data_IF_367492421956
#
_entry.id   IF_367492421956
#
_cell.length_a   1.000
_cell.length_b   1.000
_cell.length_c   1.000
_cell.angle_alpha   90.00
_cell.angle_beta   90.00
_cell.angle_gamma   90.00
#
_symmetry.space_group_name_H-M   'P 1'
#
loop_
_entity.id
_entity.type
_entity.pdbx_description
1 polymer ?
#
# COMPACT_ATOMS: atom_id res chain seq x y z
N UNK A 1 -11.21 3.27 -19.61
CA UNK A 1 -10.60 3.61 -20.40
C UNK A 1 -9.10 2.36 -20.46
N UNK A 2 -8.72 1.84 -21.52
CA UNK A 2 -7.86 0.53 -21.31
C UNK A 2 -6.56 1.08 -20.91
N UNK A 3 -5.85 1.50 -19.79
CA UNK A 3 -4.31 1.57 -19.90
C UNK A 3 -3.21 0.71 -20.58
N UNK A 4 -2.87 1.32 -21.36
CA UNK A 4 -1.98 0.10 -22.27
C UNK A 4 -0.85 -0.53 -21.36
N UNK A 5 -0.58 -1.70 -21.41
CA UNK A 5 0.15 -2.27 -20.82
C UNK A 5 1.71 -2.57 -21.49
N UNK A 6 2.56 -1.92 -20.87
CA UNK A 6 3.70 -2.29 -21.49
C UNK A 6 4.24 -4.00 -22.53
N UNK A 7 3.45 -4.80 -21.78
CA UNK A 7 3.64 -6.47 -22.38
C UNK A 7 2.85 -6.31 -24.00
N UNK A 8 2.03 -5.60 -24.04
CA UNK A 8 1.60 -5.43 -25.46
C UNK A 8 2.04 -4.42 -26.24
N UNK A 9 3.23 -4.50 -26.34
CA UNK A 9 4.39 -3.02 -27.30
C UNK A 9 5.78 -3.88 -27.85
N UNK A 10 5.47 -3.51 -28.79
CA UNK A 10 7.29 -3.75 -29.18
C UNK A 10 8.08 -3.08 -28.79
N UNK A 11 9.34 -3.36 -28.15
CA UNK A 11 10.27 -2.57 -27.30
C UNK A 11 11.40 -3.28 -27.73
N UNK A 12 11.71 -4.19 -28.96
CA UNK A 12 13.06 -3.99 -29.73
C UNK A 12 13.70 -2.93 -30.03
N UNK A 13 14.71 -2.78 -29.62
CA UNK A 13 15.77 -1.65 -30.12
C UNK A 13 15.30 -0.20 -29.55
N UNK A 14 14.02 -0.20 -28.55
CA UNK A 14 13.53 1.23 -28.24
C UNK A 14 14.17 1.52 -26.86
N UNK A 15 13.92 2.73 -26.77
CA UNK A 15 14.73 3.20 -25.42
C UNK A 15 13.43 3.13 -24.30
N UNK A 16 13.52 2.18 -23.51
CA UNK A 16 12.48 1.92 -22.05
C UNK A 16 12.94 2.44 -20.67
N UNK A 17 12.05 3.64 -20.51
CA UNK A 17 11.68 4.13 -19.37
C UNK A 17 10.92 4.03 -17.99
N UNK A 18 11.43 3.20 -16.95
CA UNK A 18 10.59 2.47 -16.39
C UNK A 18 10.45 3.22 -15.15
N UNK A 19 9.44 3.91 -14.45
CA UNK A 19 9.65 4.33 -12.96
C UNK A 19 9.07 2.99 -12.34
N UNK A 20 10.39 2.40 -11.45
CA UNK A 20 9.98 1.40 -10.14
C UNK A 20 10.16 2.32 -9.00
N UNK A 21 9.81 1.05 -7.89
CA UNK A 21 9.48 1.61 -6.33
C UNK A 21 10.80 0.83 -5.59
N UNK A 22 12.50 1.53 -6.04
CA UNK A 22 13.03 0.59 -5.66
C UNK A 22 13.55 1.27 -4.22
N UNK A 23 12.63 2.27 -3.45
CA UNK A 23 12.89 2.91 -2.17
C UNK A 23 12.85 1.76 -0.75
N UNK A 24 14.77 1.51 -1.10
CA UNK A 24 14.60 0.43 -0.03
C UNK A 24 15.24 0.68 1.05
N UNK A 25 15.40 0.14 2.38
CA UNK A 25 15.98 0.51 3.76
C UNK A 25 17.63 0.05 3.22
N UNK A 26 18.43 1.16 3.25
CA UNK A 26 20.39 0.78 3.45
C UNK A 26 20.17 1.04 4.53
N UNK A 27 21.84 0.33 4.85
CA UNK A 27 22.28 0.82 5.84
C UNK A 27 23.61 0.08 5.39
N UNK A 28 24.73 0.93 5.76
CA UNK A 28 26.34 0.91 5.61
C UNK A 28 26.48 0.95 4.36
N UNK A 29 25.63 1.36 3.34
CA UNK A 29 25.67 1.25 1.96
C UNK A 29 25.41 0.33 1.09
N UNK A 30 24.63 -0.94 2.11
CA UNK A 30 23.75 -2.25 1.99
C UNK A 30 22.43 -2.06 1.92
N UNK A 31 21.91 -2.72 0.87
CA UNK A 31 20.25 -2.91 1.04
C UNK A 31 19.97 -4.07 2.05
N UNK A 32 19.03 -3.23 3.24
CA UNK A 32 18.73 -4.41 4.32
C UNK A 32 17.57 -4.86 4.39
N UNK A 33 16.45 -4.50 3.25
CA UNK A 33 15.55 -5.35 2.58
C UNK A 33 15.79 -5.25 1.00
N UNK A 34 15.73 -6.58 0.41
CA UNK A 34 15.23 -6.74 -1.03
C UNK A 34 13.90 -6.61 -1.85
N UNK A 35 12.85 -6.66 -0.86
CA UNK A 35 11.25 -7.17 -1.42
C UNK A 35 11.09 -6.61 -2.88
N UNK A 36 11.18 -5.24 -2.42
CA UNK A 36 11.27 -4.20 -3.81
C UNK A 36 11.54 -4.52 -4.92
N UNK A 37 13.03 -4.76 -4.69
CA UNK A 37 13.66 -5.14 -5.93
C UNK A 37 13.21 -5.98 -6.65
N UNK A 38 13.67 -7.55 -5.70
CA UNK A 38 12.80 -8.29 -6.52
C UNK A 38 11.80 -8.46 -7.03
N UNK A 39 10.19 -7.82 -6.21
CA UNK A 39 9.46 -7.39 -7.45
C UNK A 39 9.34 -6.48 -8.31
N UNK A 40 10.46 -5.59 -8.18
CA UNK A 40 10.70 -4.87 -10.09
C UNK A 40 11.28 -6.00 -10.97
N UNK A 41 12.19 -7.18 -10.59
CA UNK A 41 12.52 -7.89 -11.67
C UNK A 41 12.21 -8.81 -12.59
N UNK A 42 10.80 -8.76 -12.61
CA UNK A 42 9.89 -9.48 -13.58
C UNK A 42 10.10 -8.31 -14.99
N UNK A 43 10.04 -7.23 -14.49
CA UNK A 43 9.36 -6.12 -15.38
C UNK A 43 10.65 -5.48 -15.95
N UNK A 44 11.75 -5.60 -15.31
CA UNK A 44 12.76 -4.98 -15.68
C UNK A 44 13.65 -6.39 -16.97
N UNK A 45 13.84 -7.82 -16.71
CA UNK A 45 13.90 -8.65 -17.20
C UNK A 45 12.92 -8.92 -18.61
N UNK A 46 11.56 -8.37 -18.60
CA UNK A 46 10.76 -8.74 -19.29
C UNK A 46 11.10 -7.51 -20.74
N UNK A 47 11.72 -6.18 -20.01
CA UNK A 47 11.95 -5.12 -21.23
C UNK A 47 13.32 -5.52 -21.86
N UNK A 48 14.41 -5.86 -20.89
CA UNK A 48 15.54 -6.45 -21.45
C UNK A 48 15.76 -7.69 -22.53
N UNK A 49 14.94 -8.65 -21.83
CA UNK A 49 14.55 -9.63 -23.26
C UNK A 49 14.01 -9.33 -23.97
N UNK A 50 13.52 -8.33 -24.34
CA UNK A 50 12.58 -8.14 -25.36
C UNK A 50 13.69 -7.45 -26.10
N UNK A 51 14.68 -7.19 -25.90
CA UNK A 51 15.96 -6.17 -26.55
C UNK A 51 16.00 -5.13 -26.19
N UNK A 52 15.28 -4.13 -25.19
CA UNK A 52 15.10 -3.28 -25.22
C UNK A 52 16.30 -2.37 -24.99
N UNK A 53 16.63 -1.15 -24.78
CA UNK A 53 17.73 0.03 -24.22
C UNK A 53 17.09 0.21 -22.90
N UNK A 54 17.47 0.18 -21.90
CA UNK A 54 16.50 0.13 -20.63
C UNK A 54 16.86 1.03 -19.54
N UNK A 55 16.32 1.83 -19.30
CA UNK A 55 16.23 2.90 -18.20
C UNK A 55 15.41 2.83 -17.21
N UNK A 56 15.92 2.86 -15.73
CA UNK A 56 15.01 2.65 -14.70
C UNK A 56 15.03 4.28 -14.15
N UNK A 57 14.54 4.25 -13.37
CA UNK A 57 14.41 5.61 -12.46
C UNK A 57 13.55 5.24 -11.09
N UNK A 58 14.00 5.79 -9.67
CA UNK A 58 12.80 5.56 -8.97
C UNK A 58 13.55 6.82 -7.92
N UNK A 59 12.85 6.81 -7.10
CA UNK A 59 13.59 7.51 -5.47
C UNK A 59 14.17 6.76 -4.69
N UNK A 60 14.65 7.27 -3.86
CA UNK A 60 15.57 6.47 -2.30
C UNK A 60 15.48 7.66 -1.54
N UNK A 61 14.38 7.53 -0.15
CA UNK A 61 14.28 8.46 1.00
C UNK A 61 13.73 9.65 0.70
N UNK A 62 14.31 11.00 1.07
CA UNK A 62 13.48 12.11 1.32
C UNK A 62 14.42 12.88 0.95
N UNK A 63 15.77 12.66 -0.04
CA UNK A 63 16.47 13.91 -0.12
C UNK A 63 15.84 15.24 -0.22
N UNK A 64 16.75 16.49 0.34
CA UNK A 64 16.87 17.86 -0.60
C UNK A 64 16.39 18.09 -2.20
N UNK A 65 15.55 18.43 -2.99
CA UNK A 65 16.13 18.80 -4.12
C UNK A 65 16.87 20.05 -4.31
N UNK A 66 17.91 19.89 -5.57
CA UNK A 66 18.92 20.23 -5.95
C UNK A 66 20.43 20.13 -4.51
N UNK A 67 20.27 18.99 -3.87
CA UNK A 67 21.30 18.81 -2.57
C UNK A 67 21.26 17.00 -3.10
N UNK A 68 22.64 16.79 -3.56
CA UNK A 68 22.96 15.53 -2.96
C UNK A 68 23.73 14.73 -2.15
N UNK A 69 22.99 13.50 -1.99
CA UNK A 69 23.40 13.20 -0.18
C UNK A 69 23.57 12.03 -0.67
N UNK A 70 24.49 11.71 0.18
CA UNK A 70 25.37 10.24 -0.74
C UNK A 70 24.25 8.81 -0.01
N UNK A 71 24.01 8.81 1.21
CA UNK A 71 22.88 7.98 1.70
C UNK A 71 21.27 8.04 0.94
N UNK A 72 21.03 9.10 0.38
CA UNK A 72 20.28 8.89 -0.98
C UNK A 72 20.81 8.27 -2.40
N UNK A 73 21.66 8.00 -2.56
CA UNK A 73 22.12 7.99 -3.86
C UNK A 73 21.79 6.11 -3.93
N UNK A 74 21.38 5.96 -5.35
CA UNK A 74 20.25 4.87 -5.49
C UNK A 74 21.98 3.79 -6.05
N UNK A 75 23.12 4.37 -5.96
CA UNK A 75 24.51 3.39 -6.02
C UNK A 75 24.15 1.67 -5.06
N UNK A 76 23.90 1.65 -3.93
CA UNK A 76 23.41 0.33 -3.23
C UNK A 76 22.52 -0.51 -3.94
N UNK A 77 21.43 0.33 -4.63
CA UNK A 77 20.58 -0.40 -5.29
C UNK A 77 21.14 -1.08 -6.63
N UNK A 78 21.79 -0.50 -7.38
CA UNK A 78 22.79 -0.72 -8.36
C UNK A 78 23.87 -1.74 -8.21
N UNK A 79 24.19 -1.80 -7.03
CA UNK A 79 25.02 -2.91 -6.87
C UNK A 79 24.30 -3.79 -6.88
N UNK A 80 23.05 -4.01 -5.66
CA UNK A 80 22.38 -5.30 -5.46
C UNK A 80 21.70 -5.96 -6.98
N UNK A 81 21.72 -4.72 -7.75
CA UNK A 81 21.35 -5.22 -9.55
C UNK A 81 22.05 -5.51 -9.73
N UNK A 82 23.52 -5.29 -9.87
CA UNK A 82 24.52 -6.23 -10.74
C UNK A 82 24.51 -7.92 -10.42
N UNK A 83 24.44 -8.16 -8.55
CA UNK A 83 24.45 -9.15 -7.96
C UNK A 83 23.35 -10.28 -8.91
N UNK A 84 22.07 -9.47 -8.80
CA UNK A 84 21.07 -10.71 -9.68
C UNK A 84 20.38 -10.64 -10.75
N UNK A 85 21.10 -10.08 -11.48
CA UNK A 85 20.77 -9.90 -13.20
C UNK A 85 22.34 -10.23 -13.97
N UNK A 86 21.56 -11.14 -14.97
CA UNK A 86 22.58 -11.43 -16.13
C UNK A 86 23.60 -10.57 -16.92
N UNK A 87 23.49 -9.08 -16.77
CA UNK A 87 23.85 -8.21 -17.60
C UNK A 87 24.51 -6.73 -16.94
N UNK A 88 25.29 -6.62 -17.72
CA UNK A 88 25.56 -4.68 -17.01
C UNK A 88 24.99 -3.75 -16.26
N UNK A 89 24.96 -3.71 -15.27
CA UNK A 89 24.10 -2.61 -14.33
C UNK A 89 25.05 -1.65 -13.81
N UNK A 90 24.68 -0.21 -14.67
CA UNK A 90 25.40 1.23 -14.00
C UNK A 90 24.48 2.32 -13.55
N UNK A 91 25.04 3.06 -13.02
CA UNK A 91 24.15 3.94 -12.19
C UNK A 91 24.64 5.33 -13.23
N UNK A 92 23.79 6.25 -13.89
CA UNK A 92 23.76 7.61 -14.36
C UNK A 92 23.45 8.45 -13.48
N UNK A 93 24.61 9.80 -12.74
CA UNK A 93 24.43 10.15 -11.96
C UNK A 93 24.05 12.09 -12.95
N UNK A 94 24.58 11.97 -14.53
CA UNK A 94 24.08 12.89 -15.12
C UNK A 94 23.56 12.63 -16.59
N UNK A 95 21.99 13.11 -16.49
CA UNK A 95 21.29 11.99 -17.40
C UNK A 95 19.99 12.67 -18.03
N UNK A 96 19.73 14.09 -17.53
CA UNK A 96 18.77 15.16 -17.52
C UNK A 96 19.08 15.20 -19.16
N UNK A 97 20.37 15.68 -19.69
CA UNK A 97 20.70 15.73 -21.05
C UNK A 97 20.85 14.85 -22.33
N UNK A 98 20.46 13.39 -21.32
CA UNK A 98 20.44 12.54 -22.40
C UNK A 98 21.30 11.34 -21.48
N UNK A 99 21.34 10.09 -21.66
CA UNK A 99 22.02 8.79 -21.30
C UNK A 99 22.04 7.98 -22.94
N UNK A 100 23.34 7.68 -22.80
CA UNK A 100 23.81 6.44 -24.25
C UNK A 100 23.34 5.11 -22.85
N UNK A 101 22.85 4.44 -24.09
CA UNK A 101 22.11 2.80 -23.27
C UNK A 101 22.08 1.83 -24.61
N UNK A 102 23.01 0.86 -24.26
CA UNK A 102 23.03 -0.01 -24.99
C UNK A 102 21.72 -1.53 -25.05
N UNK A 103 21.87 -2.17 -26.03
CA UNK A 103 20.75 -3.31 -26.03
C UNK A 103 21.83 -4.20 -24.80
N UNK A 104 21.03 -5.18 -23.84
CA UNK A 104 22.00 -5.89 -22.99
C UNK A 104 22.50 -5.60 -21.66
N UNK A 105 22.33 -3.67 -21.24
CA UNK A 105 22.46 -3.08 -19.77
C UNK A 105 21.25 -2.81 -19.21
N UNK A 106 21.52 -2.81 -17.74
CA UNK A 106 20.45 -1.43 -17.45
C UNK A 106 20.94 -0.44 -17.20
N UNK A 107 20.39 0.61 -17.24
CA UNK A 107 20.96 2.05 -16.62
C UNK A 107 19.71 2.39 -15.83
N UNK A 108 20.43 2.48 -14.14
CA UNK A 108 19.50 3.29 -13.35
C UNK A 108 20.10 4.42 -13.31
N UNK A 109 19.19 5.43 -13.87
CA UNK A 109 18.98 6.96 -13.38
C UNK A 109 19.54 7.32 -11.56
N UNK A 110 20.00 8.12 -11.76
CA UNK A 110 20.18 8.79 -10.23
C UNK A 110 19.05 9.29 -9.19
N UNK A 111 18.74 9.30 -8.14
CA UNK A 111 17.34 9.69 -7.43
C UNK A 111 16.82 10.27 -7.77
N UNK A 112 16.03 10.24 -8.30
CA UNK A 112 15.05 11.40 -9.51
C UNK A 112 14.59 12.39 -8.24
N UNK A 113 14.65 12.18 -7.16
CA UNK A 113 14.18 13.76 -5.57
C UNK A 113 15.35 14.23 -5.53
N UNK A 114 16.60 13.96 -6.01
CA UNK A 114 17.88 15.20 -6.15
C UNK A 114 17.47 16.02 -7.49
N UNK A 115 16.37 16.11 -8.24
CA UNK A 115 15.99 16.95 -9.21
C UNK A 115 15.42 18.19 -8.96
N UNK A 116 15.69 19.52 -8.74
CA UNK A 116 14.89 20.43 -8.89
C UNK A 116 13.44 20.42 -9.68
N UNK A 117 12.46 20.37 -9.06
CA UNK A 117 10.75 20.60 -9.81
C UNK A 117 10.21 19.10 -9.84
N UNK A 118 11.09 18.09 -9.39
CA UNK A 118 10.57 16.28 -9.12
C UNK A 118 9.46 16.54 -8.44
N UNK A 119 9.20 17.10 -7.08
CA UNK A 119 7.59 17.00 -5.97
C UNK A 119 6.16 18.22 -6.47
N UNK A 120 7.26 18.70 -7.50
CA UNK A 120 5.88 20.13 -7.90
C UNK A 120 5.50 19.47 -9.16
N UNK A 121 6.00 18.28 -9.38
CA UNK A 121 5.93 17.96 -11.51
C UNK A 121 6.11 18.97 -12.63
N UNK A 122 7.32 19.66 -11.91
CA UNK A 122 7.60 20.79 -13.25
C UNK A 122 7.52 20.33 -14.72
N UNK A 123 6.83 21.16 -15.70
CA UNK A 123 6.96 20.74 -17.18
C UNK A 123 8.43 20.41 -17.18
N UNK A 124 9.56 21.24 -17.51
CA UNK A 124 10.72 21.29 -17.74
C UNK A 124 11.59 19.81 -17.59
N UNK A 125 11.44 19.62 -16.04
CA UNK A 125 11.76 18.65 -15.94
C UNK A 125 10.83 17.35 -16.33
N UNK A 126 9.72 17.33 -16.29
CA UNK A 126 8.88 16.48 -17.17
C UNK A 126 9.10 16.44 -18.53
N UNK A 127 9.41 16.97 -19.26
CA UNK A 127 10.00 17.25 -20.72
C UNK A 127 11.73 16.13 -20.85
N UNK A 128 12.29 16.43 -20.14
CA UNK A 128 13.57 16.22 -19.81
C UNK A 128 13.58 14.78 -19.67
N UNK A 129 12.77 14.08 -18.80
CA UNK A 129 12.62 12.65 -18.55
C UNK A 129 12.02 12.14 -19.86
N UNK A 130 11.21 12.68 -20.49
CA UNK A 130 10.28 12.35 -21.64
C UNK A 130 11.17 11.95 -23.03
N UNK A 131 12.29 13.09 -23.05
CA UNK A 131 12.86 13.11 -24.31
C UNK A 131 13.95 11.88 -24.00
N UNK A 132 14.48 11.35 -23.03
CA UNK A 132 15.14 10.19 -22.91
C UNK A 132 14.91 8.81 -23.19
N UNK A 133 13.42 8.86 -23.48
CA UNK A 133 12.74 7.80 -23.97
C UNK A 133 11.92 7.79 -25.19
N UNK A 134 11.67 6.44 -25.98
CA UNK A 134 10.29 6.21 -26.69
C UNK A 134 9.41 5.61 -26.18
N UNK A 135 9.55 4.90 -25.01
CA UNK A 135 8.52 4.29 -23.86
C UNK A 135 8.53 4.45 -22.89
N UNK A 136 7.69 5.49 -22.00
CA UNK A 136 7.69 5.55 -20.56
C UNK A 136 6.51 4.69 -20.13
N UNK A 137 7.27 3.78 -19.57
CA UNK A 137 6.96 2.75 -17.95
C UNK A 137 6.42 3.18 -17.15
N UNK A 138 5.37 3.17 -16.21
CA UNK A 138 4.89 3.54 -14.61
C UNK A 138 4.67 1.99 -14.08
N UNK A 139 5.12 1.89 -13.13
CA UNK A 139 5.00 0.34 -12.66
C UNK A 139 5.75 0.61 -11.26
N UNK A 140 5.33 1.88 -10.46
CA UNK A 140 5.55 2.63 -8.86
C UNK A 140 4.09 2.70 -8.20
N UNK A 141 3.36 2.07 -8.21
CA UNK A 141 1.78 2.00 -7.81
C UNK A 141 1.67 3.02 -6.50
N UNK A 142 3.22 2.42 -5.68
CA UNK A 142 3.42 2.81 -4.32
C UNK A 142 3.39 4.29 -4.27
N UNK A 143 3.69 4.95 -5.62
CA UNK A 143 3.81 6.42 -5.72
C UNK A 143 2.99 6.66 -6.69
N UNK A 144 1.73 6.34 -7.14
CA UNK A 144 1.31 6.57 -8.66
C UNK A 144 -0.20 7.81 -7.82
N UNK A 145 -0.25 8.56 -6.33
CA UNK A 145 -1.08 8.87 -5.68
C UNK A 145 -0.37 10.46 -5.80
N UNK A 146 0.85 10.59 -6.04
CA UNK A 146 1.52 11.87 -6.59
C UNK A 146 1.81 12.17 -7.85
N UNK A 147 1.39 13.11 -8.53
CA UNK A 147 1.81 13.99 -8.97
C UNK A 147 3.05 14.50 -9.06
N UNK A 148 4.04 13.51 -9.52
CA UNK A 148 5.49 14.15 -10.09
C UNK A 148 6.32 13.95 -11.01
N UNK A 149 7.05 15.01 -11.70
CA UNK A 149 7.73 14.50 -12.80
C UNK A 149 8.18 13.54 -13.63
N UNK A 150 8.46 12.70 -12.56
CA UNK A 150 8.84 11.10 -12.75
C UNK A 150 7.88 10.23 -12.72
N UNK A 151 6.59 10.53 -12.11
CA UNK A 151 5.30 9.61 -11.77
C UNK A 151 4.29 10.18 -13.06
N UNK A 152 3.98 10.89 -13.29
CA UNK A 152 2.81 11.73 -14.24
C UNK A 152 3.65 12.18 -15.20
N UNK A 153 4.10 14.03 -15.47
CA UNK A 153 4.43 14.29 -15.73
C UNK A 153 5.78 13.93 -17.07
N UNK A 154 6.50 13.21 -16.73
CA UNK A 154 7.14 11.98 -17.74
C UNK A 154 5.97 11.31 -19.16
N UNK A 155 5.36 10.80 -18.10
CA UNK A 155 4.67 9.72 -18.85
C UNK A 155 3.45 10.61 -19.72
N UNK A 156 3.15 11.84 -19.39
CA UNK A 156 2.37 13.00 -20.15
C UNK A 156 2.79 13.35 -21.33
N UNK A 157 4.14 13.33 -21.72
CA UNK A 157 4.98 14.06 -22.83
C UNK A 157 5.39 13.01 -23.13
N UNK A 158 6.49 11.36 -22.64
CA UNK A 158 6.56 10.74 -23.56
C UNK A 158 5.72 10.24 -24.83
N UNK A 159 6.42 9.86 -25.95
CA UNK A 159 6.03 9.42 -27.30
C UNK A 159 4.73 8.40 -27.09
N UNK A 160 4.81 7.70 -26.00
CA UNK A 160 4.28 6.50 -25.52
C UNK A 160 4.56 6.52 -24.08
N UNK A 161 3.35 6.30 -23.66
CA UNK A 161 3.25 5.90 -21.86
C UNK A 161 2.21 4.75 -21.76
N UNK A 162 2.60 3.99 -20.89
CA UNK A 162 2.04 2.04 -20.18
C UNK A 162 1.96 2.07 -18.72
N UNK A 163 1.21 1.26 -18.40
CA UNK A 163 1.76 0.46 -17.07
C UNK A 163 2.49 -0.54 -17.54
N UNK A 164 3.52 -1.18 -16.14
CA UNK A 164 4.09 -2.19 -16.16
C UNK A 164 3.36 -2.98 -14.88
N UNK A 165 3.67 -4.58 -15.31
CA UNK A 165 3.16 -5.50 -14.84
C UNK A 165 2.62 -5.16 -13.19
N UNK A 166 3.32 -4.67 -12.17
CA UNK A 166 3.34 -4.60 -10.94
C UNK A 166 2.35 -3.42 -10.92
N UNK A 167 2.04 -2.70 -12.30
CA UNK A 167 1.11 -1.41 -11.68
C UNK A 167 -0.25 -2.11 -11.92
N UNK A 168 -0.41 -2.56 -13.35
CA UNK A 168 -1.52 -3.34 -14.03
C UNK A 168 -2.31 -4.67 -13.20
N UNK A 169 -1.45 -5.05 -12.34
CA UNK A 169 -1.67 -6.37 -11.60
C UNK A 169 -2.34 -5.72 -9.91
N UNK A 170 -1.92 -4.58 -9.34
CA UNK A 170 -2.36 -3.74 -8.64
C UNK A 170 -3.66 -3.54 -9.37
N UNK A 171 -3.85 -2.53 -9.83
CA UNK A 171 -5.16 -2.12 -10.56
C UNK A 171 -6.19 -2.83 -10.77
N UNK A 172 -5.85 -4.32 -11.46
CA UNK A 172 -6.79 -5.56 -11.34
C UNK A 172 -6.89 -5.92 -10.11
N UNK A 173 -6.15 -6.46 -9.36
CA UNK A 173 -6.85 -6.57 -8.00
C UNK A 173 -7.38 -5.99 -7.12
N UNK A 174 -6.93 -4.59 -7.34
CA UNK A 174 -8.03 -3.38 -6.42
C UNK A 174 -9.11 -3.30 -7.28
N UNK A 175 -9.17 -3.51 -8.53
CA UNK A 175 -10.53 -3.67 -9.53
C UNK A 175 -11.36 -4.52 -9.21
N UNK A 176 -10.91 -5.81 -9.07
CA UNK A 176 -11.77 -6.70 -9.19
C UNK A 176 -12.24 -6.68 -7.12
N UNK A 177 -11.56 -5.93 -6.12
CA UNK A 177 -11.76 -5.77 -4.71
C UNK A 177 -13.29 -4.78 -4.63
N UNK A 178 -13.20 -3.85 -5.46
CA UNK A 178 -13.80 -2.68 -5.31
C UNK A 178 -15.21 -2.36 -6.26
N UNK A 179 -15.06 -2.50 -7.45
CA UNK A 179 -15.71 -2.35 -9.05
C UNK A 179 -16.89 -3.35 -8.78
N UNK A 180 -16.19 -4.34 -8.65
CA UNK A 180 -17.43 -6.09 -9.13
C UNK A 180 -16.84 -6.87 -8.12
N UNK A 181 -17.17 -7.25 -6.56
CA UNK A 181 -16.89 -7.67 -5.14
C UNK A 181 -17.49 -8.47 -5.57
N UNK A 182 -16.79 -10.10 -5.49
CA UNK A 182 -18.03 -11.22 -4.90
C UNK A 182 -18.60 -11.05 -3.71
N UNK A 183 -19.59 -11.12 -3.41
CA UNK A 183 -20.58 -10.34 -2.24
C UNK A 183 -20.60 -11.93 -1.46
N UNK A 184 -21.05 -11.78 -0.13
CA UNK A 184 -20.21 -10.61 0.47
C UNK A 184 -19.23 -10.15 0.87
N UNK A 185 -19.14 -8.68 0.60
CA UNK A 185 -17.64 -7.97 0.66
C UNK A 185 -17.54 -7.33 1.96
N UNK A 186 -16.44 -7.49 2.16
CA UNK A 186 -15.93 -7.76 3.98
C UNK A 186 -14.94 -6.55 3.57
N UNK A 187 -14.51 -5.40 4.31
CA UNK A 187 -13.50 -4.58 4.57
C UNK A 187 -12.71 -4.70 6.11
N UNK A 188 -11.47 -4.59 6.53
CA UNK A 188 -11.28 -4.42 7.96
C UNK A 188 -10.38 -3.39 8.21
N UNK A 189 -10.33 -2.30 8.64
CA UNK A 189 -9.88 -1.12 8.81
C UNK A 189 -9.46 -0.97 10.55
N UNK A 190 -7.98 -1.44 10.57
CA UNK A 190 -7.81 -1.40 11.68
C UNK A 190 -6.69 0.07 11.92
N UNK A 191 -6.82 0.31 12.77
CA UNK A 191 -5.61 1.87 13.37
C UNK A 191 -5.62 2.15 14.40
N UNK A 192 -4.62 3.02 14.70
CA UNK A 192 -5.30 4.27 16.01
C UNK A 192 -5.45 4.94 16.27
N UNK A 193 -6.05 6.12 15.03
CA UNK A 193 -7.09 6.95 15.34
C UNK A 193 -8.05 6.88 13.95
N UNK A 194 -9.17 7.30 14.25
CA UNK A 194 -10.59 7.38 13.26
C UNK A 194 -10.26 8.38 12.22
N UNK A 195 -9.64 9.68 13.16
CA UNK A 195 -9.38 11.10 12.30
C UNK A 195 -8.77 10.45 10.85
N UNK A 196 -7.27 10.02 11.02
CA UNK A 196 -6.73 9.34 9.85
C UNK A 196 -7.44 8.46 8.78
N UNK A 197 -8.22 7.89 9.08
CA UNK A 197 -9.18 7.07 8.82
C UNK A 197 -10.39 7.09 8.06
N UNK A 198 -10.75 8.05 8.15
CA UNK A 198 -12.11 8.51 8.11
C UNK A 198 -12.46 8.42 6.81
N UNK A 199 -12.22 9.49 5.72
CA UNK A 199 -12.19 9.13 4.20
C UNK A 199 -12.79 7.65 3.61
N UNK A 200 -11.86 6.73 4.34
CA UNK A 200 -11.52 5.28 3.95
C UNK A 200 -12.72 4.94 4.88
N UNK A 201 -13.05 4.93 6.14
CA UNK A 201 -14.46 4.50 6.88
C UNK A 201 -15.77 5.16 5.80
N UNK A 202 -15.95 5.85 5.84
CA UNK A 202 -16.92 6.45 4.60
C UNK A 202 -17.25 5.93 3.49
N UNK A 203 -15.70 5.99 2.59
CA UNK A 203 -16.27 5.24 1.34
C UNK A 203 -16.41 3.94 1.65
N UNK A 204 -16.22 3.16 2.42
CA UNK A 204 -16.59 2.02 2.50
C UNK A 204 -17.35 1.11 3.01
N UNK A 205 -17.97 1.86 4.07
CA UNK A 205 -19.05 1.92 4.49
C UNK A 205 -20.31 1.93 3.83
N UNK A 206 -20.73 2.75 2.69
CA UNK A 206 -21.57 2.64 1.34
C UNK A 206 -21.24 1.63 0.70
N UNK A 207 -20.01 0.52 0.64
CA UNK A 207 -19.92 -0.15 -0.65
C UNK A 207 -20.28 -1.65 -0.29
N UNK A 208 -19.71 -1.68 1.22
CA UNK A 208 -19.32 -2.93 1.63
C UNK A 208 -20.59 -3.72 2.63
N UNK A 209 -20.57 -5.15 2.70
CA UNK A 209 -21.41 -5.60 3.52
C UNK A 209 -21.29 -5.57 4.83
N UNK A 210 -20.09 -5.57 5.31
CA UNK A 210 -19.35 -5.59 6.60
C UNK A 210 -18.18 -4.86 6.59
N UNK A 211 -18.10 -4.12 7.84
CA UNK A 211 -16.93 -3.15 7.98
C UNK A 211 -16.73 -3.19 9.11
N UNK A 212 -16.00 -4.18 9.37
CA UNK A 212 -14.87 -4.33 10.98
C UNK A 212 -14.03 -3.33 11.30
N UNK A 213 -13.98 -2.73 12.31
CA UNK A 213 -12.91 -2.06 12.74
C UNK A 213 -12.61 -2.40 14.08
N UNK A 214 -10.79 -1.75 13.67
CA UNK A 214 -10.04 -2.39 14.53
C UNK A 214 -9.08 -1.96 15.69
N UNK A 215 -8.57 -1.46 16.31
CA UNK A 215 -7.51 -1.24 17.19
C UNK A 215 -8.13 0.63 17.94
N UNK A 216 -7.65 1.41 18.10
CA UNK A 216 -8.10 2.82 18.41
C UNK A 216 -8.90 3.18 17.55
N UNK A 217 -9.33 2.93 16.39
CA UNK A 217 -10.70 2.90 15.95
C UNK A 217 -11.93 2.20 16.15
N UNK A 218 -11.56 0.63 16.41
CA UNK A 218 -12.86 0.33 17.17
C UNK A 218 -13.16 0.86 18.74
N UNK A 219 -12.11 1.50 19.26
CA UNK A 219 -12.43 1.67 20.55
C UNK A 219 -13.12 3.62 20.72
N UNK A 220 -13.02 4.36 19.56
CA UNK A 220 -14.21 5.39 19.43
C UNK A 220 -15.48 4.81 19.17
N UNK A 221 -15.66 3.35 18.38
CA UNK A 221 -16.89 2.74 18.09
C UNK A 221 -17.48 2.28 19.68
N UNK A 222 -16.82 1.49 20.10
CA UNK A 222 -17.24 1.18 21.76
C UNK A 222 -17.46 2.29 21.95
N UNK A 223 -16.94 3.44 22.05
CA UNK A 223 -17.41 4.46 23.02
C UNK A 223 -18.85 4.97 22.55
N UNK A 224 -18.78 5.25 21.53
CA UNK A 224 -20.33 5.87 20.49
C UNK A 224 -21.04 4.86 21.05
N UNK A 225 -21.33 3.57 20.61
CA UNK A 225 -22.60 2.85 21.93
C UNK A 225 -22.54 3.12 23.26
N UNK A 226 -22.22 3.77 23.79
CA UNK A 226 -21.96 4.08 25.19
C UNK A 226 -21.39 3.35 26.30
N UNK A 227 -20.04 2.42 25.32
CA UNK A 227 -19.76 1.47 26.60
C UNK A 227 -18.75 2.58 27.12
N UNK A 228 -18.05 2.24 28.30
CA UNK A 228 -16.52 2.73 28.77
C UNK A 228 -15.65 2.11 28.18
N UNK A 229 -14.48 3.10 28.00
CA UNK A 229 -13.18 2.57 27.34
C UNK A 229 -11.95 2.93 27.91
N UNK A 230 -12.31 3.76 29.25
CA UNK A 230 -11.23 4.15 30.12
C UNK A 230 -10.02 4.80 29.67
N UNK A 231 -9.05 4.49 29.57
CA UNK A 231 -7.83 5.05 29.04
C UNK A 231 -6.94 4.55 27.82
N UNK A 232 -8.27 3.68 27.24
CA UNK A 232 -8.27 3.56 25.92
C UNK A 232 -7.81 4.23 24.88
N UNK A 233 -6.84 4.45 23.66
CA UNK A 233 -6.76 5.43 22.69
C UNK A 233 -8.16 5.44 22.04
N UNK A 234 -8.39 6.64 21.83
CA UNK A 234 -9.55 6.89 21.08
C UNK A 234 -9.81 8.47 20.90
N UNK A 235 -10.80 8.84 20.14
CA UNK A 235 -11.12 10.25 19.90
C UNK A 235 -12.43 10.32 20.03
N UNK A 236 -12.70 10.97 20.96
CA UNK A 236 -14.26 11.69 21.61
C UNK A 236 -14.97 12.35 20.78
N UNK A 237 -14.00 13.33 20.35
CA UNK A 237 -14.85 14.67 19.19
C UNK A 237 -15.03 14.21 18.22
N UNK A 238 -15.17 12.69 17.64
CA UNK A 238 -15.07 11.59 16.59
C UNK A 238 -16.31 10.76 16.83
N UNK A 239 -16.87 10.69 18.01
CA UNK A 239 -17.71 9.72 18.44
C UNK A 239 -19.47 10.00 17.43
N UNK A 240 -19.88 11.41 17.61
CA UNK A 240 -20.87 11.41 16.59
C UNK A 240 -20.59 10.99 15.18
N UNK A 241 -19.38 11.06 14.18
CA UNK A 241 -19.07 10.60 12.98
C UNK A 241 -18.97 8.98 12.99
N UNK A 242 -18.71 8.11 14.48
CA UNK A 242 -18.68 6.77 14.74
C UNK A 242 -20.15 6.75 14.45
N UNK A 243 -20.93 7.34 15.11
CA UNK A 243 -22.40 7.30 15.27
C UNK A 243 -23.10 7.29 14.10
N UNK A 244 -22.78 8.20 13.44
CA UNK A 244 -23.25 8.57 11.59
C UNK A 244 -22.77 7.05 10.62
N UNK A 245 -21.32 6.91 10.87
CA UNK A 245 -20.93 5.30 9.98
C UNK A 245 -21.82 4.43 10.55
N UNK A 246 -22.18 4.11 11.92
CA UNK A 246 -22.99 3.12 12.30
C UNK A 246 -24.59 2.85 11.56
N UNK A 247 -25.09 4.19 11.90
CA UNK A 247 -26.65 4.34 11.06
C UNK A 247 -26.35 4.35 9.52
N UNK A 248 -25.31 4.91 8.81
CA UNK A 248 -25.02 4.92 7.25
C UNK A 248 -25.17 3.19 6.69
N UNK A 249 -24.01 2.87 7.82
CA UNK A 249 -23.87 1.55 7.39
C UNK A 249 -25.05 0.44 7.37
N UNK A 250 -25.84 0.72 8.35
CA UNK A 250 -27.32 -0.11 8.58
C UNK A 250 -28.42 0.30 7.32
N UNK A 251 -28.83 1.40 7.17
CA UNK A 251 -29.29 2.28 6.42
C UNK A 251 -28.81 1.44 4.56
N UNK A 252 -27.64 1.32 4.97
CA UNK A 252 -27.07 0.59 3.47
C UNK A 252 -27.12 -0.60 2.85
N UNK A 253 -28.02 -1.35 4.49
CA UNK A 253 -27.78 -2.86 4.48
C UNK A 253 -26.32 -4.18 5.04
N UNK A 254 -25.48 -2.92 5.09
CA UNK A 254 -24.66 -3.43 5.68
C UNK A 254 -24.38 -3.46 7.32
N UNK A 255 -23.13 -3.76 7.77
CA UNK A 255 -22.84 -3.95 9.53
C UNK A 255 -21.59 -3.77 9.44
N UNK A 256 -21.39 -2.48 11.09
CA UNK A 256 -20.32 -2.19 11.57
C UNK A 256 -20.14 -3.23 13.12
N UNK A 257 -19.56 -4.52 12.70
CA UNK A 257 -19.68 -5.12 14.22
C UNK A 257 -18.97 -4.20 15.47
N UNK A 258 -19.41 -4.04 16.32
CA UNK A 258 -18.81 -3.32 17.71
C UNK A 258 -18.06 -4.55 18.74
N UNK A 259 -17.15 -4.55 19.17
CA UNK A 259 -16.45 -5.39 19.80
C UNK A 259 -17.18 -5.91 21.05
N UNK A 260 -17.82 -6.73 21.69
CA UNK A 260 -18.64 -7.57 22.65
C UNK A 260 -17.59 -7.64 23.95
N UNK A 261 -16.48 -8.00 23.67
CA UNK A 261 -15.49 -8.61 24.84
C UNK A 261 -13.99 -8.02 24.50
N UNK A 262 -13.33 -7.24 24.75
CA UNK A 262 -11.68 -7.20 24.96
C UNK A 262 -10.86 -7.29 25.41
N UNK A 263 -9.00 -7.48 25.30
CA UNK A 263 -8.25 -7.74 26.18
C UNK A 263 -7.78 -6.25 26.68
N UNK A 264 -7.62 -5.95 27.47
CA UNK A 264 -7.37 -4.61 27.98
C UNK A 264 -5.62 -5.17 29.18
N UNK A 265 -5.00 -4.15 29.51
CA UNK A 265 -4.05 -3.90 30.24
C UNK A 265 -3.85 -2.76 30.78
N UNK A 266 -2.99 -2.15 31.91
CA UNK A 266 -2.99 -0.95 32.42
C UNK A 266 -1.89 -0.23 32.36
N UNK A 267 -0.80 -0.50 31.16
CA UNK A 267 0.38 0.08 30.66
C UNK A 267 0.42 -0.50 29.60
N UNK A 268 0.98 0.64 28.18
CA UNK A 268 1.25 -0.04 27.29
C UNK A 268 2.67 -0.19 27.40
N UNK A 269 2.79 -1.87 27.34
CA UNK A 269 4.15 -2.05 27.16
C UNK A 269 4.19 -3.92 27.00
N UNK A 270 4.91 -4.22 26.63
CA UNK A 270 5.66 -5.79 25.98
C UNK A 270 5.15 -6.40 27.44
N UNK A 271 5.74 -5.93 29.10
CA UNK A 271 5.18 -6.83 30.28
C UNK A 271 3.86 -6.50 30.74
N UNK A 272 3.12 -5.69 29.91
CA UNK A 272 2.03 -5.76 31.07
C UNK A 272 1.00 -6.68 30.50
N UNK A 273 0.34 -7.04 32.17
CA UNK A 273 -0.99 -8.02 31.69
C UNK A 273 -1.71 -8.20 30.97
N UNK A 274 -2.41 -8.75 30.17
CA UNK A 274 -3.33 -8.84 29.31
C UNK A 274 -4.67 -9.45 30.23
N UNK A 275 -5.67 -8.93 30.57
CA UNK A 275 -7.10 -9.16 31.12
C UNK A 275 -7.90 -8.91 30.19
N UNK A 276 -9.18 -10.06 30.08
CA UNK A 276 -10.30 -10.27 29.23
C UNK A 276 -11.02 -9.77 30.02
N UNK A 277 -11.91 -8.69 29.39
CA UNK A 277 -13.22 -8.50 29.81
C UNK A 277 -14.42 -8.21 29.04
N UNK A 278 -15.71 -8.18 29.47
CA UNK A 278 -17.02 -8.12 28.36
C UNK A 278 -16.51 -6.57 27.73
N UNK A 279 -17.26 -6.24 27.16
CA UNK A 279 -17.00 -4.87 26.72
C UNK A 279 -17.44 -3.64 27.67
N UNK A 280 -18.36 -4.23 28.32
CA UNK A 280 -19.39 -2.96 29.57
C UNK A 280 -18.79 -3.58 30.77
N UNK A 281 -17.62 -4.01 31.14
CA UNK A 281 -16.17 -4.26 32.27
C UNK A 281 -15.41 -3.44 32.08
N UNK A 282 -15.37 -3.11 31.10
CA UNK A 282 -14.04 -2.10 30.40
C UNK A 282 -14.45 -0.77 31.85
N UNK A 283 -13.04 -0.84 33.00
CA UNK A 283 -12.81 -0.15 34.31
C UNK A 283 -11.61 1.35 33.47
N UNK A 284 -11.96 2.24 34.45
CA UNK A 284 -11.66 3.77 34.62
C UNK A 284 -10.03 3.86 34.08
N UNK A 285 -9.50 2.66 34.65
CA UNK A 285 -8.07 2.90 34.58
C UNK A 285 -7.29 1.58 33.92
N UNK A 286 -8.22 0.96 32.92
CA UNK A 286 -8.37 0.02 31.42
C UNK A 286 -7.64 0.50 30.38
N UNK A 287 -7.05 -0.12 29.58
CA UNK A 287 -7.03 0.23 27.71
C UNK A 287 -6.57 -0.71 27.48
N UNK A 288 -7.79 -0.67 26.33
CA UNK A 288 -8.19 -1.92 25.76
C UNK A 288 -6.81 -1.95 24.49
N UNK A 289 -6.63 -3.25 24.33
CA UNK A 289 -5.42 -3.22 23.04
C UNK A 289 -5.59 -4.33 21.96
N UNK A 290 -6.80 -5.55 22.23
CA UNK A 290 -7.13 -6.34 21.77
C UNK A 290 -8.76 -6.68 21.42
N UNK A 291 -8.97 -7.23 20.59
CA UNK A 291 -10.64 -7.84 20.99
C UNK A 291 -10.26 -8.80 21.71
N UNK A 292 -11.46 -9.63 22.29
CA UNK A 292 -11.20 -10.64 22.79
C UNK A 292 -12.28 -12.05 22.24
N UNK A 293 -11.78 -12.96 22.83
CA UNK A 293 -11.90 -13.80 22.02
C UNK A 293 -13.18 -14.20 20.93
N UNK A 294 -14.77 -13.48 21.86
CA UNK A 294 -15.74 -14.46 21.59
C UNK A 294 -15.88 -13.67 20.09
N UNK A 295 -15.47 -11.60 20.10
CA UNK A 295 -15.82 -10.86 19.31
C UNK A 295 -14.77 -11.74 17.85
N UNK A 296 -13.52 -11.94 18.47
CA UNK A 296 -12.37 -12.78 17.12
C UNK A 296 -13.46 -14.08 16.62
N UNK A 297 -14.37 -14.58 16.95
CA UNK A 297 -14.78 -15.51 17.27
C UNK A 297 -16.07 -15.30 15.58
N UNK A 298 -16.85 -14.55 16.14
CA UNK A 298 -17.84 -14.03 15.44
C UNK A 298 -17.12 -13.23 14.37
N UNK A 299 -16.36 -12.39 14.27
CA UNK A 299 -15.84 -11.92 13.24
C UNK A 299 -15.37 -13.10 11.95
N UNK A 300 -14.55 -13.64 12.64
CA UNK A 300 -14.01 -15.02 11.99
C UNK A 300 -15.28 -15.47 11.29
N UNK A 301 -16.28 -16.07 11.52
CA UNK A 301 -17.28 -16.14 10.70
C UNK A 301 -18.12 -15.54 9.60
N UNK A 302 -17.60 -14.08 9.85
CA UNK A 302 -18.23 -13.17 8.73
C UNK A 302 -17.37 -13.43 8.13
N UNK A 303 -16.12 -13.08 7.98
CA UNK A 303 -14.81 -13.57 7.04
C UNK A 303 -14.94 -14.80 6.17
N UNK A 304 -15.30 -15.98 7.22
CA UNK A 304 -15.79 -17.08 6.33
C UNK A 304 -16.93 -17.51 5.20
N UNK A 305 -17.76 -16.47 5.51
CA UNK A 305 -18.73 -15.86 4.65
C UNK A 305 -18.86 -15.07 3.29
N UNK A 306 -17.63 -13.90 3.82
CA UNK A 306 -17.19 -13.29 2.62
C UNK A 306 -17.07 -14.17 1.01
N UNK A 307 -17.43 -13.48 -0.11
CA UNK A 307 -16.65 -13.39 -1.58
C UNK A 307 -15.36 -12.60 -1.70
N UNK A 308 -15.47 -12.04 -1.39
CA UNK A 308 -14.50 -10.41 -1.11
C UNK A 308 -13.62 -9.91 0.41
N UNK A 309 -12.54 -9.90 0.52
CA UNK A 309 -12.02 -9.20 2.27
C UNK A 309 -11.08 -7.87 1.45
N UNK A 310 -11.53 -7.19 2.00
CA UNK A 310 -10.52 -6.07 2.32
C UNK A 310 -9.98 -5.88 3.43
N UNK A 311 -8.41 -5.98 3.01
CA UNK A 311 -7.46 -5.79 4.54
C UNK A 311 -6.30 -4.76 4.86
N UNK A 312 -6.69 -3.71 5.65
CA UNK A 312 -6.35 -2.63 6.07
C UNK A 312 -6.36 -2.48 7.74
N UNK A 313 -5.38 -2.57 8.58
CA UNK A 313 -4.86 -2.68 9.60
C UNK A 313 -5.49 -3.45 10.53
N UNK A 314 -4.11 -4.02 11.83
CA UNK A 314 -4.82 -4.72 12.49
C UNK A 314 -6.04 -4.60 13.62
N UNK A 315 -6.24 -5.31 14.25
CA UNK A 315 -7.29 -5.53 15.22
C UNK A 315 -6.89 -5.18 16.58
N UNK A 316 -5.39 -5.25 16.92
CA UNK A 316 -5.06 -5.07 18.18
C UNK A 316 -3.81 -4.70 18.02
N UNK A 317 -2.45 -4.45 18.80
CA UNK A 317 -1.30 -4.25 19.43
C UNK A 317 -0.78 -5.50 19.49
N UNK A 318 -0.58 -6.08 17.86
CA UNK A 318 -0.33 -7.81 17.87
C UNK A 318 1.09 -7.62 17.92
N UNK A 319 2.13 -6.59 17.91
CA UNK A 319 3.49 -6.42 18.29
C UNK A 319 4.04 -7.21 19.36
N UNK A 320 2.87 -6.93 20.57
CA UNK A 320 2.79 -7.56 21.93
C UNK A 320 1.82 -8.70 21.73
N UNK A 321 2.80 -9.64 22.26
CA UNK A 321 2.12 -11.18 22.15
C UNK A 321 0.98 -11.51 22.70
N UNK A 322 0.41 -11.12 23.52
CA UNK A 322 -0.80 -10.70 24.60
C UNK A 322 -1.68 -10.24 23.85
N UNK A 323 -1.35 -9.34 23.03
CA UNK A 323 -2.31 -8.61 22.50
C UNK A 323 -2.27 -8.65 21.12
N UNK A 324 -2.15 -9.55 20.54
CA UNK A 324 -1.70 -9.77 19.48
C UNK A 324 -3.16 -11.39 19.04
N UNK A 325 -3.61 -11.71 19.63
CA UNK A 325 -3.88 -13.22 19.51
C UNK A 325 -5.57 -12.83 18.16
N UNK A 326 -5.88 -11.36 19.30
CA UNK A 326 -7.63 -11.31 18.03
C UNK A 326 -7.14 -10.96 16.50
N UNK A 327 -5.59 -9.99 16.07
CA UNK A 327 -5.52 -10.07 14.93
C UNK A 327 -4.55 -11.53 14.01
N UNK A 328 -4.13 -12.42 15.02
CA UNK A 328 -4.00 -13.32 14.74
C UNK A 328 -5.06 -14.72 14.24
N UNK A 329 -6.60 -14.03 15.01
CA UNK A 329 -7.42 -14.45 14.56
C UNK A 329 -8.14 -14.32 13.55
N UNK A 330 -7.99 -12.71 13.11
CA UNK A 330 -8.62 -12.43 11.53
C UNK A 330 -7.18 -12.77 10.78
N UNK A 331 -6.12 -13.15 10.72
CA UNK A 331 -5.13 -12.91 9.83
C UNK A 331 -5.35 -15.00 9.34
N UNK A 332 -5.91 -15.84 10.68
CA UNK A 332 -5.91 -17.23 10.17
C UNK A 332 -7.46 -17.20 9.99
N UNK A 333 -8.50 -16.44 9.56
CA UNK A 333 -9.91 -16.70 8.95
C UNK A 333 -9.69 -16.33 7.75
N UNK A 334 -8.77 -14.71 7.34
CA UNK A 334 -8.75 -14.59 6.17
C UNK A 334 -8.14 -16.07 5.50
N UNK A 335 -7.03 -16.14 5.99
CA UNK A 335 -5.90 -17.70 5.28
C UNK A 335 -6.90 -18.67 5.00
N UNK A 336 -8.07 -19.01 6.03
CA UNK A 336 -8.92 -20.12 5.27
C UNK A 336 -10.01 -20.20 4.52
N UNK A 337 -10.05 -18.59 4.14
CA UNK A 337 -11.45 -18.32 3.54
C UNK A 337 -11.32 -18.77 2.02
N UNK A 338 -12.27 -18.73 1.18
CA UNK A 338 -12.46 -18.81 -0.10
C UNK A 338 -12.07 -17.61 -1.16
N UNK A 339 -12.52 -16.43 0.08
CA UNK A 339 -12.80 -15.54 -0.66
C UNK A 339 -11.53 -15.02 -1.67
N UNK A 340 -11.77 -13.80 -2.44
CA UNK A 340 -10.56 -12.85 -2.89
C UNK A 340 -10.31 -12.05 -1.51
N UNK A 341 -8.87 -12.18 -1.41
CA UNK A 341 -8.27 -11.15 0.02
C UNK A 341 -7.47 -10.33 -0.56
N UNK A 342 -7.30 -8.94 -0.67
CA UNK A 342 -6.23 -8.12 -0.64
C UNK A 342 -6.10 -7.30 0.28
N UNK A 343 -4.41 -7.41 0.83
CA UNK A 343 -4.13 -6.60 1.61
C UNK A 343 -3.34 -6.02 1.81
N UNK A 344 -3.52 -4.69 2.34
CA UNK A 344 -2.37 -3.66 2.12
C UNK A 344 -2.06 -2.54 3.48
N UNK A 345 -1.28 -1.65 3.52
CA UNK A 345 -1.00 -0.83 4.60
C UNK A 345 0.02 -1.59 5.55
N UNK A 346 1.27 -0.82 5.93
CA UNK A 346 2.52 -1.48 6.63
C UNK A 346 2.11 -2.70 7.80
N UNK A 347 1.51 -1.74 8.83
CA UNK A 347 0.80 -3.02 9.40
C UNK A 347 0.35 -4.52 9.32
N UNK A 348 -0.31 -4.27 8.05
CA UNK A 348 -1.25 -5.17 7.66
C UNK A 348 -0.17 -6.45 7.27
N UNK A 349 0.75 -5.73 6.55
CA UNK A 349 1.85 -6.82 5.87
C UNK A 349 2.98 -7.25 6.74
N UNK A 350 3.34 -6.44 7.89
CA UNK A 350 4.07 -6.82 9.45
C UNK A 350 2.73 -8.14 9.99
N UNK A 351 2.01 -8.16 9.89
CA UNK A 351 0.69 -9.00 10.61
C UNK A 351 1.08 -10.29 9.91
N UNK A 352 0.40 -10.07 8.27
CA UNK A 352 0.55 -11.20 7.31
C UNK A 352 1.90 -11.63 7.37
N UNK A 353 3.19 -11.33 7.48
CA UNK A 353 4.50 -11.93 7.71
C UNK A 353 4.36 -12.37 9.11
N UNK A 354 4.35 -12.26 10.14
CA UNK A 354 4.10 -12.37 12.16
C UNK A 354 3.57 -13.72 11.52
N UNK A 355 2.43 -14.04 10.76
CA UNK A 355 1.44 -14.92 11.18
C UNK A 355 1.76 -16.31 10.18
N UNK A 356 2.48 -15.79 9.30
CA UNK A 356 2.99 -16.82 7.82
C UNK A 356 2.03 -16.83 7.20
N UNK A 357 1.07 -15.85 6.13
CA UNK A 357 -0.23 -16.39 5.82
C UNK A 357 -0.02 -15.78 4.26
N UNK A 358 1.25 -15.04 3.91
CA UNK A 358 1.60 -14.57 2.59
C UNK A 358 1.03 -15.40 1.53
N UNK A 359 1.39 -16.37 1.61
CA UNK A 359 1.03 -17.32 0.63
C UNK A 359 -0.30 -17.54 0.09
N UNK A 360 -1.26 -17.35 1.20
CA UNK A 360 -2.88 -17.48 1.30
C UNK A 360 -3.44 -16.39 0.97
N UNK A 361 -2.83 -15.06 0.74
CA UNK A 361 -3.33 -13.81 0.75
C UNK A 361 -3.57 -13.85 -1.14
N UNK A 362 -4.60 -13.30 -1.74
CA UNK A 362 -4.68 -13.57 -2.77
C UNK A 362 -3.93 -12.34 -3.55
N UNK A 363 -3.79 -11.34 -2.79
CA UNK A 363 -2.97 -10.36 -3.60
C UNK A 363 -2.41 -9.27 -2.16
N UNK A 364 -1.05 -8.93 -2.11
CA UNK A 364 -0.34 -8.33 -0.64
C UNK A 364 -0.31 -6.51 -1.90
N UNK A 365 -0.99 -5.67 -1.70
CA UNK A 365 -0.54 -4.46 -1.91
C UNK A 365 0.53 -3.68 -1.63
N UNK A 366 1.81 -3.54 -1.82
CA UNK A 366 2.91 -2.75 -1.63
C UNK A 366 3.00 -1.39 -1.66
N UNK A 367 1.67 -0.74 -1.85
CA UNK A 367 0.96 1.05 -2.23
C UNK A 367 0.73 1.65 -1.01
N UNK A 368 1.15 0.89 0.29
CA UNK A 368 0.98 2.31 1.05
C UNK A 368 -0.13 3.26 0.80
N UNK A 369 0.31 4.23 1.13
CA UNK A 369 -0.92 5.91 0.93
C UNK A 369 -1.69 5.37 -0.33
N UNK A 370 -0.99 4.86 -1.73
CA UNK A 370 -1.69 4.69 -2.84
C UNK A 370 -2.93 3.51 -2.72
N UNK A 371 -2.38 2.85 -2.04
CA UNK A 371 -3.50 1.63 -1.57
C UNK A 371 -4.80 2.12 -0.62
N UNK A 372 -4.61 3.22 0.20
CA UNK A 372 -5.29 4.25 0.85
C UNK A 372 -5.99 5.06 0.45
N UNK A 373 -5.79 5.88 -0.35
CA UNK A 373 -6.09 6.82 -1.46
C UNK A 373 -7.02 6.04 -2.16
N UNK A 374 -6.77 5.12 -3.18
CA UNK A 374 -7.78 4.29 -3.87
C UNK A 374 -8.93 3.81 -3.13
N UNK A 375 -8.77 3.39 -1.96
CA UNK A 375 -9.65 2.78 -1.23
C UNK A 375 -10.74 3.71 -1.03
N UNK A 376 -10.35 5.33 -1.05
CA UNK A 376 -11.13 6.27 -0.64
C UNK A 376 -11.78 6.85 -1.98
N UNK A 377 -11.61 6.28 -3.05
CA UNK A 377 -12.32 6.46 -4.26
C UNK A 377 -11.19 7.50 -5.28
N UNK A 378 -10.24 7.92 -4.46
CA UNK A 378 -9.86 9.37 -5.22
C UNK A 378 -8.92 8.96 -6.42
N UNK A 379 -9.08 9.72 -7.42
CA UNK A 379 -7.90 9.34 -8.89
C UNK A 379 -6.35 9.59 -8.52
N UNK A 380 -5.84 8.18 -9.01
CA UNK A 380 -4.11 8.42 -8.66
C UNK A 380 -3.85 9.21 -10.03
N UNK A 381 -3.03 10.40 -9.94
CA UNK A 381 -2.73 11.35 -10.82
C UNK A 381 -1.95 10.44 -12.24
N UNK A 382 -1.28 9.06 -11.49
CA UNK A 382 -0.21 9.04 -12.48
C UNK A 382 -1.45 7.74 -13.31
N UNK A 383 -1.75 7.49 -12.48
CA UNK A 383 -3.59 6.16 -13.56
C UNK A 383 -3.61 7.02 -14.38
N UNK A 384 -4.99 8.23 -14.01
CA UNK A 384 -5.39 8.81 -14.65
C UNK A 384 -4.31 9.36 -15.91
N UNK A 385 -3.25 9.80 -15.82
CA UNK A 385 -2.24 9.94 -17.33
C UNK A 385 -2.51 8.61 -17.85
N UNK A 386 -2.37 7.21 -17.31
CA UNK A 386 -2.03 6.29 -18.28
C UNK A 386 -3.46 6.14 -19.12
N UNK A 387 -4.26 6.52 -18.29
CA UNK A 387 -6.16 6.39 -19.25
C UNK A 387 -6.39 7.49 -19.51
N UNK A 388 -5.90 8.58 -19.80
CA UNK A 388 -5.91 9.80 -20.84
C UNK A 388 -5.14 9.29 -22.22
N UNK A 389 -3.55 8.84 -21.90
CA UNK A 389 -2.54 8.51 -22.57
C UNK A 389 -2.99 6.79 -23.50
N UNK A 390 -3.79 6.20 -23.29
CA UNK A 390 -4.12 5.08 -23.89
C UNK A 390 -5.39 5.44 -24.69
N UNK A 391 -6.43 6.56 -24.62
CA UNK A 391 -7.57 6.91 -25.61
C UNK A 391 -7.02 7.60 -27.07
#
# INVERSE_FOLDING_TARGET
MSIVNMTDLDLAGKRVLIRQDLNVPVKGGKVTSDARIKASLGTLKHALNAGAKVMVMSHLGRPTEGQFEEEFSLQPVVDYLNDVLDCPVRLASDYLNGVDVETGELVVLENVRFNVGEKKDDEILSKQYAALCDVYVMDAFGTAHRAQASTHGAGKFAPVACAGPLLAGELEALGKALHNPARPMLAIVGGSKVSTKLTVLEALSNKVDQLIVGGGIANTFIAATGNNVGKSLYEADLIPEANRLLAAAKEAGGNIPVPVDVVTGKAFSEQAQATLKAVADVADDDMIFDIGPKTAAELAELIKQAGTIVWNGPVGVFEFDQFGEGTKAIAMAIAHSDAFSIAGGGDTLAAVDKYAIADKISYISTGGGAFLEFLEGKELPAVAMLEARGA
#
